data_IF_609511975523
#
_entry.id   IF_609511975523
#
_cell.length_a   1.000
_cell.length_b   1.000
_cell.length_c   1.000
_cell.angle_alpha   90.00
_cell.angle_beta   90.00
_cell.angle_gamma   90.00
#
_symmetry.space_group_name_H-M   'P 1'
#
loop_
_entity.id
_entity.type
_entity.pdbx_description
1 polymer ?
#
# COMPACT_ATOMS: atom_id res chain seq x y z
N UNK A 1 -12.67 -5.77 0.93
CA UNK A 1 -11.86 -5.05 -0.11
C UNK A 1 -11.20 -6.20 -0.86
N UNK A 2 -9.99 -7.25 -0.04
CA UNK A 2 -9.57 -8.22 -0.47
C UNK A 2 -10.06 -8.73 -1.41
N UNK A 3 -11.78 -8.97 -1.34
CA UNK A 3 -12.00 -9.85 -2.40
C UNK A 3 -12.36 -9.34 -3.86
N UNK A 4 -11.81 -7.68 -4.15
CA UNK A 4 -11.67 -7.44 -5.23
C UNK A 4 -10.15 -7.33 -5.88
N UNK A 5 -9.23 -8.13 -5.24
CA UNK A 5 -7.86 -7.59 -6.09
C UNK A 5 -8.07 -9.14 -6.72
N UNK A 6 -7.21 -8.96 -7.68
CA UNK A 6 -6.46 -9.75 -8.62
C UNK A 6 -5.32 -9.63 -9.13
N UNK A 7 -4.13 -9.95 -8.36
CA UNK A 7 -2.77 -10.10 -8.70
C UNK A 7 -1.85 -8.58 -8.15
N UNK A 8 -2.47 -7.95 -7.64
CA UNK A 8 -1.79 -6.95 -6.17
C UNK A 8 -1.08 -8.06 -4.99
N UNK A 9 -0.48 -7.17 -4.28
CA UNK A 9 0.84 -7.81 -3.58
C UNK A 9 0.00 -6.70 -1.96
N UNK A 10 -0.94 -7.33 -1.40
CA UNK A 10 -0.87 -6.64 -0.17
C UNK A 10 -0.31 -7.26 0.93
N UNK A 11 0.12 -5.92 2.01
CA UNK A 11 0.54 -6.40 3.44
C UNK A 11 0.08 -5.44 4.35
N UNK A 12 0.04 -6.21 5.72
CA UNK A 12 -0.61 -5.45 6.65
C UNK A 12 0.45 -5.28 8.01
N UNK A 13 -0.01 -4.24 8.48
CA UNK A 13 1.03 -3.38 9.53
C UNK A 13 0.28 -2.90 10.81
N UNK A 14 0.45 -3.29 11.57
CA UNK A 14 -0.31 -2.72 13.02
C UNK A 14 0.77 -2.11 13.69
N UNK A 15 0.41 -0.97 14.37
CA UNK A 15 1.36 0.50 14.66
C UNK A 15 0.76 0.67 16.16
N UNK A 16 1.72 1.19 16.96
CA UNK A 16 1.29 2.12 18.39
C UNK A 16 2.77 2.75 18.31
N UNK A 17 3.20 2.26 19.64
CA UNK A 17 4.30 2.99 19.75
C UNK A 17 5.40 2.49 18.81
N UNK A 18 5.59 1.16 18.98
CA UNK A 18 5.74 0.22 17.73
C UNK A 18 5.40 -0.04 16.61
N UNK A 19 5.66 -0.72 15.12
CA UNK A 19 5.28 -1.24 14.12
C UNK A 19 5.32 -2.74 13.91
N UNK A 20 4.48 -3.23 13.50
CA UNK A 20 4.84 -4.88 13.89
C UNK A 20 4.00 -5.36 12.40
N UNK A 21 4.86 -6.18 11.34
CA UNK A 21 4.51 -6.76 10.25
C UNK A 21 3.51 -7.76 10.75
N UNK A 22 2.11 -7.76 10.37
CA UNK A 22 1.41 -8.78 10.84
C UNK A 22 1.36 -10.34 9.48
N UNK A 23 1.50 -9.47 8.11
CA UNK A 23 2.35 -10.40 6.73
C UNK A 23 2.71 -9.38 5.93
N UNK A 24 3.78 -9.93 5.54
CA UNK A 24 4.65 -9.09 4.48
C UNK A 24 3.90 -9.00 3.31
N UNK A 25 4.40 -8.20 2.00
CA UNK A 25 3.18 -7.94 1.06
C UNK A 25 3.47 -9.52 0.38
N UNK A 26 2.01 -10.00 0.32
CA UNK A 26 1.91 -11.64 -0.44
C UNK A 26 0.77 -11.36 -1.51
N UNK A 27 0.03 -12.20 -2.21
CA UNK A 27 -0.62 -12.53 -3.46
C UNK A 27 -1.40 -13.84 -2.57
N UNK A 28 -1.54 -14.44 -1.61
CA UNK A 28 -2.04 -15.14 -0.79
C UNK A 28 -2.77 -14.32 -0.10
N UNK A 29 -4.50 -14.30 -0.72
CA UNK A 29 -5.37 -13.67 -0.32
C UNK A 29 -6.08 -14.19 0.94
N UNK A 30 -6.26 -16.08 0.76
CA UNK A 30 -6.68 -16.60 1.66
C UNK A 30 -6.11 -16.09 3.24
N UNK A 31 -4.33 -16.47 2.97
CA UNK A 31 -3.97 -16.10 4.48
C UNK A 31 -4.03 -15.20 4.83
N UNK A 32 -3.87 -13.78 3.77
CA UNK A 32 -4.01 -12.56 4.61
C UNK A 32 -5.65 -12.19 5.25
N UNK A 33 -6.94 -12.92 4.42
CA UNK A 33 -8.00 -13.05 4.87
C UNK A 33 -8.61 -13.72 5.89
N UNK A 34 -7.72 -14.78 6.70
CA UNK A 34 -7.80 -15.20 7.82
C UNK A 34 -6.88 -14.34 9.05
N UNK A 35 -5.78 -13.69 8.65
CA UNK A 35 -5.04 -13.12 9.23
C UNK A 35 -6.04 -11.59 10.06
N UNK A 36 -6.53 -10.95 8.74
CA UNK A 36 -7.48 -9.76 9.02
C UNK A 36 -8.47 -10.19 9.84
N UNK A 37 -9.40 -11.57 9.91
CA UNK A 37 -10.19 -11.60 9.93
C UNK A 37 -10.09 -12.16 11.82
N UNK A 38 -8.97 -13.09 12.31
CA UNK A 38 -8.12 -13.61 13.49
C UNK A 38 -8.33 -12.08 14.11
N UNK A 39 -7.44 -10.66 13.50
CA UNK A 39 -7.74 -9.80 13.87
C UNK A 39 -9.07 -8.87 14.79
N UNK A 40 -9.68 -9.41 13.49
CA UNK A 40 -11.01 -8.25 13.64
C UNK A 40 -11.58 -9.30 15.16
N UNK A 41 -11.96 -10.71 14.82
CA UNK A 41 -12.16 -11.22 16.31
C UNK A 41 -11.73 -10.91 17.60
N UNK A 42 -10.25 -10.76 17.38
CA UNK A 42 -9.38 -10.62 18.85
C UNK A 42 -9.90 -8.66 19.22
N UNK A 43 -10.39 -8.26 18.06
CA UNK A 43 -10.62 -6.63 18.85
C UNK A 43 -12.10 -7.08 19.53
N UNK A 44 -12.85 -7.70 18.64
CA UNK A 44 -14.52 -7.53 18.66
C UNK A 44 -15.23 -8.11 20.29
N UNK A 45 -13.60 -9.68 20.35
CA UNK A 45 -14.32 -10.03 21.91
C UNK A 45 -13.38 -9.08 22.71
N UNK A 46 -12.00 -8.81 22.54
CA UNK A 46 -10.86 -7.59 23.48
C UNK A 46 -11.51 -6.49 23.81
N UNK A 47 -12.60 -6.11 23.30
CA UNK A 47 -13.46 -4.92 23.95
C UNK A 47 -14.25 -5.05 24.78
N UNK A 48 -14.60 -4.95 25.61
CA UNK A 48 -15.65 -4.90 27.13
C UNK A 48 -15.86 -3.59 27.79
N UNK A 49 -17.15 -3.61 27.83
CA UNK A 49 -17.51 -2.38 28.86
C UNK A 49 -17.58 -2.73 29.97
N UNK A 50 -16.72 -1.85 31.17
CA UNK A 50 -17.21 -1.77 32.25
C UNK A 50 -17.23 -0.48 32.76
N UNK A 51 -18.29 -0.65 33.57
CA UNK A 51 -18.86 0.52 34.27
C UNK A 51 -19.06 1.98 33.35
N UNK A 52 -19.57 1.98 32.04
CA UNK A 52 -19.71 3.01 31.10
C UNK A 52 -18.21 3.26 30.52
N UNK A 53 -16.96 2.65 30.74
CA UNK A 53 -15.86 2.63 29.71
C UNK A 53 -15.31 1.21 29.67
N UNK A 54 -15.24 1.43 28.02
CA UNK A 54 -14.46 0.10 27.26
C UNK A 54 -13.00 0.08 27.62
N UNK A 55 -12.75 -0.78 27.90
CA UNK A 55 -11.36 -1.35 28.36
C UNK A 55 -11.36 -2.88 27.56
N UNK A 56 -9.78 -2.85 27.57
CA UNK A 56 -9.27 -4.36 27.03
C UNK A 56 -8.87 -5.60 27.87
N UNK A 57 -9.63 -6.73 27.24
CA UNK A 57 -9.34 -8.03 27.71
C UNK A 57 -8.04 -8.05 27.73
N UNK A 58 -7.41 -9.18 28.74
CA UNK A 58 -5.95 -9.78 28.40
C UNK A 58 -5.34 -10.24 27.56
N UNK A 59 -6.12 -10.85 26.69
CA UNK A 59 -6.30 -11.32 25.18
C UNK A 59 -5.51 -10.48 24.24
N UNK A 60 -6.57 -9.38 23.94
CA UNK A 60 -6.10 -7.87 23.16
C UNK A 60 -4.86 -7.41 23.97
N UNK A 61 -4.74 -7.03 24.99
CA UNK A 61 -3.42 -6.93 25.53
C UNK A 61 -2.13 -7.58 24.86
N UNK A 62 -2.04 -9.03 25.18
CA UNK A 62 -1.56 -10.07 24.93
C UNK A 62 -0.97 -9.95 23.43
N UNK A 63 -2.07 -9.91 22.39
CA UNK A 63 -2.16 -9.44 20.82
C UNK A 63 -1.31 -8.36 20.24
N UNK A 64 -1.59 -6.85 21.20
CA UNK A 64 -0.59 -5.97 20.86
C UNK A 64 0.32 -5.60 21.61
N UNK A 65 0.98 -6.48 22.58
CA UNK A 65 2.23 -6.72 23.36
C UNK A 65 3.27 -5.96 22.09
N UNK A 66 3.02 -6.37 21.35
CA UNK A 66 4.59 -6.06 20.28
C UNK A 66 4.15 -4.62 19.88
N UNK A 67 3.38 -4.02 19.92
CA UNK A 67 3.31 -2.97 19.48
C UNK A 67 3.07 -1.56 20.38
N UNK A 68 2.92 -2.26 21.38
CA UNK A 68 2.90 -1.01 22.85
C UNK A 68 4.20 -1.23 23.21
N UNK A 69 4.23 0.43 23.88
CA UNK A 69 5.50 0.48 25.29
C UNK A 69 5.53 -0.38 26.08
N UNK A 70 6.91 -0.53 26.60
CA UNK A 70 6.74 -1.27 27.86
C UNK A 70 6.44 -0.80 29.15
N UNK A 71 5.98 0.35 29.28
CA UNK A 71 5.55 0.87 30.26
C UNK A 71 3.98 1.37 29.95
N UNK A 72 3.72 0.90 28.87
CA UNK A 72 1.96 0.47 29.22
C UNK A 72 1.95 2.00 29.05
N UNK A 73 2.03 3.21 28.71
CA UNK A 73 2.30 4.18 28.82
C UNK A 73 1.12 4.25 26.80
N UNK A 74 0.38 5.39 27.16
CA UNK A 74 -0.43 5.64 25.88
C UNK A 74 0.27 5.88 24.88
N UNK A 75 0.51 5.67 23.55
CA UNK A 75 1.20 5.97 22.77
C UNK A 75 0.37 5.92 21.28
N UNK A 76 0.60 6.51 20.62
CA UNK A 76 0.12 6.73 19.14
C UNK A 76 1.00 7.43 18.15
N UNK A 77 1.53 6.92 17.42
CA UNK A 77 2.78 7.18 16.16
C UNK A 77 2.53 7.12 15.05
N UNK A 78 1.39 7.87 14.80
CA UNK A 78 1.10 8.01 13.33
C UNK A 78 1.97 8.05 12.14
N UNK A 79 3.44 8.90 12.33
CA UNK A 79 4.32 9.38 11.52
C UNK A 79 4.86 7.67 11.37
N UNK A 80 5.53 7.66 12.28
CA UNK A 80 6.94 6.10 12.52
C UNK A 80 5.78 5.11 11.70
N UNK A 81 4.33 5.05 12.09
CA UNK A 81 3.57 3.62 11.63
C UNK A 81 3.72 4.29 9.85
N UNK A 82 3.83 4.99 10.21
CA UNK A 82 3.59 5.44 8.11
C UNK A 82 4.51 5.45 7.57
N UNK A 83 5.53 6.13 8.12
CA UNK A 83 7.40 5.47 7.52
C UNK A 83 7.67 3.87 7.54
N UNK A 84 7.00 3.34 8.27
CA UNK A 84 7.37 2.08 8.41
C UNK A 84 6.94 0.81 7.71
N UNK A 85 5.75 1.50 7.33
CA UNK A 85 4.45 1.02 6.01
C UNK A 85 5.31 0.92 4.76
N UNK A 86 5.93 2.66 4.37
CA UNK A 86 6.76 2.86 3.18
C UNK A 86 7.85 1.96 3.21
N UNK A 87 8.46 1.99 4.13
CA UNK A 87 10.02 0.92 4.14
C UNK A 87 9.16 -0.65 3.90
N UNK A 88 8.24 -1.02 4.16
CA UNK A 88 8.33 -1.85 3.72
C UNK A 88 7.76 -2.41 2.12
N UNK A 89 7.79 -1.87 1.67
CA UNK A 89 7.73 -2.09 -0.14
C UNK A 89 8.94 -2.46 -0.76
N UNK A 90 8.57 -3.58 -1.36
CA UNK A 90 9.95 -4.44 -2.14
C UNK A 90 10.19 -3.70 -3.32
N UNK A 91 11.25 -3.85 -4.29
CA UNK A 91 11.11 -3.75 -5.87
C UNK A 91 11.13 -1.91 -5.86
N UNK A 92 11.77 -1.40 -5.29
CA UNK A 92 11.34 0.23 -5.59
C UNK A 92 11.69 0.77 -6.95
N UNK A 93 12.96 -0.34 -7.53
CA UNK A 93 13.89 -0.17 -9.19
C UNK A 93 12.76 -0.58 -9.90
N UNK A 94 11.56 -0.95 -9.56
CA UNK A 94 10.04 -1.22 -10.48
C UNK A 94 9.25 -0.17 -10.55
N UNK A 95 9.22 0.08 -11.65
CA UNK A 95 7.46 1.08 -11.36
C UNK A 95 6.12 0.49 -11.39
N UNK A 96 5.83 0.77 -10.34
CA UNK A 96 4.67 -0.38 -10.05
C UNK A 96 3.60 1.23 -8.90
N UNK A 97 2.58 0.94 -9.22
CA UNK A 97 1.61 1.76 -7.86
C UNK A 97 1.59 1.05 -6.57
N UNK A 98 2.01 1.57 -5.49
CA UNK A 98 1.93 1.69 -4.30
C UNK A 98 0.76 2.69 -3.73
N UNK A 99 0.20 2.40 -3.04
CA UNK A 99 -0.79 2.70 -2.04
C UNK A 99 -0.88 2.18 -0.57
N UNK A 100 -0.96 3.05 0.40
CA UNK A 100 -1.38 2.71 1.54
C UNK A 100 -2.34 3.41 2.08
N UNK A 101 -2.78 2.03 2.52
CA UNK A 101 -4.48 2.17 3.13
C UNK A 101 -4.27 2.54 4.57
N UNK A 102 -4.19 3.81 5.33
CA UNK A 102 -4.08 4.36 6.56
C UNK A 102 -5.00 4.29 7.14
N UNK A 103 -5.43 3.37 8.08
CA UNK A 103 -6.50 3.67 9.13
C UNK A 103 -5.96 4.42 10.51
N UNK A 104 -6.33 5.86 10.70
CA UNK A 104 -6.39 6.07 12.05
C UNK A 104 -7.33 7.40 12.03
N UNK A 105 -7.67 7.90 13.50
CA UNK A 105 -7.79 8.86 13.97
C UNK A 105 -7.27 10.08 13.84
N UNK A 106 -6.01 9.78 13.56
CA UNK A 106 -4.57 11.17 13.94
C UNK A 106 -4.42 11.64 14.96
N UNK A 107 -5.25 11.23 16.41
CA UNK A 107 -5.03 11.12 17.87
C UNK A 107 -3.50 10.91 17.98
N UNK A 108 -2.62 12.24 17.71
CA UNK A 108 -0.91 11.44 18.19
C UNK A 108 0.00 11.02 19.53
N UNK A 109 -0.04 10.57 20.32
CA UNK A 109 0.27 10.77 21.53
C UNK A 109 1.83 10.23 21.70
N UNK A 110 2.93 10.70 22.42
CA UNK A 110 4.14 10.61 22.29
C UNK A 110 4.82 11.25 21.42
N UNK A 111 6.48 11.10 21.55
CA UNK A 111 7.15 11.82 20.66
C UNK A 111 7.98 10.83 19.74
N UNK A 112 7.35 10.70 18.25
CA UNK A 112 8.27 9.78 17.52
C UNK A 112 9.11 10.31 16.64
N UNK A 113 9.82 9.56 15.87
CA UNK A 113 11.20 9.93 14.96
C UNK A 113 10.29 11.00 13.66
N UNK A 114 9.16 10.61 13.00
CA UNK A 114 8.69 11.18 11.85
C UNK A 114 7.10 11.29 12.51
N UNK A 115 7.22 13.01 12.30
CA UNK A 115 5.74 13.71 12.18
C UNK A 115 4.66 13.00 11.06
N UNK A 116 3.31 12.98 11.24
CA UNK A 116 2.90 12.32 9.85
C UNK A 116 3.42 13.75 8.68
N UNK A 117 4.01 14.76 8.75
CA UNK A 117 4.11 15.57 7.25
C UNK A 117 5.52 15.41 7.00
N UNK A 118 6.40 14.75 7.85
CA UNK A 118 8.21 13.85 7.81
C UNK A 118 7.20 12.72 6.54
N UNK A 119 6.40 12.10 7.44
CA UNK A 119 6.37 10.61 6.83
C UNK A 119 5.83 10.88 5.58
N UNK A 120 4.34 11.78 5.15
CA UNK A 120 3.89 12.00 3.88
C UNK A 120 5.07 12.40 3.02
N UNK A 121 5.83 13.44 3.04
CA UNK A 121 6.74 13.47 2.36
C UNK A 121 8.11 12.46 2.04
N UNK A 122 8.35 11.70 3.11
CA UNK A 122 9.07 10.30 2.68
C UNK A 122 8.03 9.48 1.99
N UNK A 123 7.22 8.95 1.91
CA UNK A 123 5.86 8.08 1.09
C UNK A 123 5.48 9.16 -0.25
N UNK A 124 5.51 10.10 -0.08
CA UNK A 124 5.77 11.08 -1.62
C UNK A 124 7.15 10.83 -2.49
N UNK A 125 8.39 11.10 -1.49
CA UNK A 125 9.36 10.51 -2.17
C UNK A 125 9.81 9.14 -2.96
N UNK A 126 9.30 8.29 -2.36
CA UNK A 126 8.92 7.04 -2.54
C UNK A 126 7.61 6.14 -4.13
N UNK A 127 7.40 7.83 -4.26
CA UNK A 127 5.88 7.09 -5.15
C UNK A 127 5.01 6.51 -4.49
N UNK A 128 4.48 6.51 -3.21
CA UNK A 128 3.85 5.84 -2.49
C UNK A 128 2.29 6.78 -2.11
N UNK A 129 1.36 6.70 -2.85
CA UNK A 129 -0.03 6.94 -2.80
C UNK A 129 -0.34 6.61 -1.65
N UNK A 130 -0.68 7.83 -0.53
CA UNK A 130 -1.70 7.83 1.20
C UNK A 130 -2.91 7.72 0.74
N UNK A 131 -3.91 6.78 1.05
CA UNK A 131 -5.15 7.18 1.05
C UNK A 131 -5.62 7.08 2.74
N UNK A 132 -6.42 7.88 3.17
CA UNK A 132 -6.73 7.67 4.86
C UNK A 132 -7.90 6.89 5.12
N UNK A 133 -8.07 6.02 5.77
CA UNK A 133 -9.59 5.83 6.32
C UNK A 133 -9.74 6.10 7.75
N UNK A 134 -10.52 6.92 8.04
CA UNK A 134 -10.96 7.85 9.21
C UNK A 134 -12.38 7.47 10.30
N UNK A 135 -11.87 6.88 11.42
CA UNK A 135 -13.02 6.23 11.95
C UNK A 135 -14.17 7.25 12.27
N UNK A 136 -14.55 8.27 12.55
CA UNK A 136 -15.24 9.22 12.55
C UNK A 136 -16.51 9.84 11.46
N UNK A 137 -17.38 10.60 11.81
CA UNK A 137 -18.30 10.59 10.90
C UNK A 137 -18.03 12.11 10.47
N UNK A 138 -18.22 12.61 9.36
CA UNK A 138 -18.33 13.71 8.57
C UNK A 138 -18.87 15.25 8.95
N UNK A 139 -19.79 14.75 10.09
CA UNK A 139 -20.30 15.95 10.69
C UNK A 139 -19.59 16.76 10.90
N UNK A 140 -18.66 16.72 11.73
CA UNK A 140 -17.39 17.52 12.55
C UNK A 140 -16.17 17.32 12.05
N UNK A 141 -15.56 17.34 11.38
CA UNK A 141 -13.61 16.75 11.25
C UNK A 141 -12.97 17.84 11.92
N UNK A 142 -12.73 17.24 13.32
CA UNK A 142 -11.55 17.53 14.12
C UNK A 142 -10.01 18.09 13.33
N UNK A 143 -9.26 19.22 14.00
CA UNK A 143 -8.01 19.41 13.28
C UNK A 143 -7.48 18.39 13.08
N UNK A 144 -7.62 17.41 13.44
CA UNK A 144 -6.50 16.62 13.41
C UNK A 144 -7.14 15.15 12.01
N UNK A 145 -8.56 15.45 11.92
CA UNK A 145 -9.38 14.67 10.78
C UNK A 145 -8.78 15.93 9.63
N UNK A 146 -8.54 16.93 9.55
CA UNK A 146 -8.41 18.18 8.74
C UNK A 146 -6.94 18.10 8.29
N UNK A 147 -6.09 18.30 8.98
CA UNK A 147 -4.73 17.83 9.03
C UNK A 147 -4.55 16.48 8.34
N UNK A 148 -4.43 15.22 8.56
CA UNK A 148 -4.68 14.02 8.22
C UNK A 148 -5.38 14.05 6.98
N UNK A 149 -6.78 14.75 6.28
CA UNK A 149 -6.70 14.93 4.86
C UNK A 149 -6.06 15.54 4.33
N UNK A 150 -5.53 16.72 4.57
CA UNK A 150 -5.27 17.96 3.62
C UNK A 150 -3.52 17.04 3.43
N UNK A 151 -3.37 16.54 4.08
CA UNK A 151 -1.44 15.69 4.19
C UNK A 151 -1.64 14.29 3.34
N UNK A 152 -2.60 13.73 3.28
CA UNK A 152 -2.72 12.33 2.10
C UNK A 152 -3.06 13.06 0.81
N UNK A 153 -3.66 14.04 0.68
CA UNK A 153 -3.81 14.66 -0.48
C UNK A 153 -2.50 15.11 -1.69
N UNK A 154 -1.57 15.28 -0.45
CA UNK A 154 -0.04 15.78 -1.08
C UNK A 154 0.38 14.36 -1.99
N UNK A 155 0.42 13.25 -1.58
CA UNK A 155 0.67 12.14 -2.18
C UNK A 155 -0.05 11.70 -3.71
N UNK A 156 -1.43 12.05 -3.49
CA UNK A 156 -2.23 11.77 -4.92
C UNK A 156 -3.79 11.08 -4.49
N UNK A 157 -3.37 10.43 -2.73
CA UNK A 157 -4.51 9.91 -2.21
C UNK A 157 -5.60 10.63 -1.39
N UNK A 158 -6.62 10.18 -1.14
CA UNK A 158 -7.87 10.79 -0.72
C UNK A 158 -8.40 10.23 1.11
N UNK A 159 -9.10 10.99 1.26
CA UNK A 159 -9.58 10.47 2.62
C UNK A 159 -11.34 10.22 2.55
N UNK A 160 -11.46 8.92 3.15
CA UNK A 160 -12.58 8.43 3.69
C UNK A 160 -12.95 8.36 4.65
N UNK A 161 -14.72 8.36 5.83
CA UNK A 161 -14.87 7.87 6.47
C UNK A 161 -15.08 6.54 6.72
N UNK A 162 -14.71 5.98 7.17
CA UNK A 162 -14.68 4.45 7.35
C UNK A 162 -16.29 4.05 7.86
N UNK A 163 -16.76 4.94 8.46
CA UNK A 163 -17.96 4.82 8.55
C UNK A 163 -19.06 4.51 7.13
N UNK A 164 -18.60 5.36 6.41
CA UNK A 164 -19.67 5.30 5.27
C UNK A 164 -19.76 3.48 4.54
N UNK A 165 -20.95 3.05 4.21
CA UNK A 165 -21.43 1.97 3.44
C UNK A 165 -20.33 2.05 2.28
N UNK A 166 -19.97 3.37 1.64
CA UNK A 166 -19.40 3.47 0.05
C UNK A 166 -17.71 3.49 0.18
N UNK A 167 -17.34 3.72 1.47
CA UNK A 167 -15.92 4.01 1.34
C UNK A 167 -14.86 3.14 0.80
N UNK A 168 -15.69 1.47 1.48
CA UNK A 168 -14.80 0.66 0.28
C UNK A 168 -14.75 0.65 -0.98
N UNK A 169 -16.00 0.77 -1.75
CA UNK A 169 -16.19 1.11 -2.81
C UNK A 169 -15.73 1.95 -3.66
N UNK A 170 -15.59 2.86 -3.12
CA UNK A 170 -14.37 4.47 -2.85
C UNK A 170 -13.07 3.95 -3.39
N UNK A 171 -12.74 3.21 -2.11
CA UNK A 171 -10.91 3.02 -2.08
C UNK A 171 -10.70 2.02 -3.27
N UNK A 172 -11.41 1.05 -3.32
CA UNK A 172 -11.25 -0.01 -4.54
C UNK A 172 -10.85 0.73 -5.66
N UNK A 173 -12.15 1.48 -6.54
CA UNK A 173 -12.14 2.43 -7.25
C UNK A 173 -10.95 2.95 -7.39
N UNK A 174 -10.09 4.07 -6.45
CA UNK A 174 -9.22 4.61 -6.68
C UNK A 174 -8.17 3.74 -6.89
N UNK A 175 -8.01 2.66 -6.17
CA UNK A 175 -6.40 1.75 -6.53
C UNK A 175 -6.67 1.51 -8.08
N UNK A 176 -8.35 0.94 -8.03
CA UNK A 176 -8.14 0.08 -9.79
C UNK A 176 -8.05 1.28 -10.42
N UNK A 177 -8.24 2.71 -10.67
CA UNK A 177 -7.87 3.62 -11.28
C UNK A 177 -6.19 4.44 -11.37
N UNK A 178 -5.63 3.99 -10.32
CA UNK A 178 -4.13 4.24 -10.25
C UNK A 178 -3.29 3.35 -10.96
N UNK A 179 -3.72 1.96 -11.24
CA UNK A 179 -3.08 0.96 -11.68
C UNK A 179 -3.64 0.73 -13.46
N UNK A 180 -4.03 1.57 -13.29
CA UNK A 180 -4.55 1.47 -14.87
C UNK A 180 -3.93 2.58 -15.88
N UNK A 181 -3.87 4.06 -14.94
CA UNK A 181 -3.15 5.14 -15.47
C UNK A 181 -1.89 4.71 -15.67
N UNK A 182 -1.24 3.72 -14.59
CA UNK A 182 0.32 3.25 -14.56
C UNK A 182 0.20 2.13 -15.71
N UNK A 183 -0.78 1.55 -16.10
CA UNK A 183 -0.66 0.52 -17.55
C UNK A 183 -0.93 1.22 -18.83
N UNK A 184 -1.66 1.98 -18.49
CA UNK A 184 -1.25 3.53 -19.72
C UNK A 184 -0.13 3.69 -19.85
N UNK A 185 0.42 4.58 -19.15
CA UNK A 185 1.99 4.90 -19.01
C UNK A 185 2.73 3.96 -19.55
N UNK A 186 3.05 2.84 -18.37
CA UNK A 186 3.77 1.55 -19.39
C UNK A 186 3.39 1.58 -20.66
N UNK A 187 2.40 0.93 -21.34
CA UNK A 187 2.00 0.93 -22.65
C UNK A 187 2.56 1.48 -23.87
N UNK A 188 2.77 2.99 -23.55
CA UNK A 188 3.81 3.88 -24.52
C UNK A 188 5.02 3.33 -25.22
N UNK A 189 5.79 2.40 -24.41
CA UNK A 189 7.03 1.36 -25.00
C UNK A 189 6.43 0.57 -25.52
N UNK A 190 5.55 0.72 -26.42
CA UNK A 190 5.87 -0.41 -27.72
C UNK A 190 6.58 -0.86 -28.23
N UNK A 191 7.76 -1.37 -27.70
CA UNK A 191 9.03 -2.19 -28.63
C UNK A 191 8.66 -2.30 -29.97
N UNK A 192 9.08 -1.65 -30.78
CA UNK A 192 8.54 -2.13 -32.27
C UNK A 192 9.78 -2.78 -32.61
N UNK A 193 9.48 -3.77 -32.09
CA UNK A 193 10.04 -4.95 -32.82
C UNK A 193 10.01 -5.17 -34.43
N UNK A 194 10.60 -4.76 -34.82
CA UNK A 194 10.89 -4.22 -37.02
C UNK A 194 11.95 -5.55 -37.11
N UNK A 195 11.44 -7.16 -37.41
CA UNK A 195 11.71 -8.06 -38.31
C UNK A 195 11.74 -7.92 -39.32
N UNK A 196 11.43 -7.54 -40.11
CA UNK A 196 11.31 -7.03 -41.45
C UNK A 196 12.62 -6.93 -41.76
N UNK A 197 13.54 -5.21 -40.81
CA UNK A 197 14.88 -5.28 -41.40
C UNK A 197 15.80 -6.19 -41.04
N UNK A 198 15.84 -6.97 -39.96
CA UNK A 198 16.65 -8.07 -39.83
C UNK A 198 16.73 -9.34 -40.62
N UNK A 199 15.18 -9.31 -41.01
CA UNK A 199 14.84 -10.35 -42.19
C UNK A 199 15.78 -9.92 -43.81
N UNK A 200 15.83 -9.07 -43.51
CA UNK A 200 16.49 -8.44 -44.95
C UNK A 200 17.64 -8.23 -45.22
N UNK A 201 18.67 -7.89 -44.06
CA UNK A 201 19.75 -8.38 -44.23
C UNK A 201 20.03 -9.75 -44.00
N UNK A 202 19.97 -10.72 -43.41
CA UNK A 202 19.81 -11.71 -43.39
C UNK A 202 19.80 -12.38 -44.88
N UNK A 203 18.48 -12.13 -45.66
CA UNK A 203 18.37 -12.60 -46.86
C UNK A 203 19.49 -11.93 -47.91
N UNK A 204 19.70 -10.66 -47.83
CA UNK A 204 20.86 -10.37 -48.47
C UNK A 204 22.18 -11.27 -48.15
N UNK A 205 22.64 -11.49 -46.96
CA UNK A 205 24.06 -12.41 -46.65
C UNK A 205 23.50 -13.37 -47.33
N UNK A 206 22.30 -14.51 -47.31
CA UNK A 206 22.37 -15.67 -47.79
C UNK A 206 22.81 -15.90 -49.41
N UNK A 207 21.82 -14.52 -49.95
CA UNK A 207 22.47 -14.46 -51.27
C UNK A 207 23.21 -14.44 -52.01
N UNK A 208 24.01 -13.52 -50.89
CA UNK A 208 25.43 -13.02 -51.32
C UNK A 208 26.54 -14.43 -50.89
N UNK A 209 26.24 -15.07 -50.20
CA UNK A 209 26.89 -16.57 -49.85
C UNK A 209 26.89 -17.63 -50.88
N UNK A 210 25.23 -17.65 -50.98
CA UNK A 210 25.26 -18.73 -52.49
C UNK A 210 26.24 -17.94 -53.87
N UNK A 211 25.70 -16.95 -54.01
CA UNK A 211 26.55 -16.21 -54.93
C UNK A 211 27.58 -16.44 -55.37
N UNK A 212 28.80 -16.55 -54.04
CA UNK A 212 30.16 -16.50 -53.77
C UNK A 212 30.86 -18.22 -54.18
N UNK A 213 29.66 -18.78 -53.71
CA UNK A 213 29.44 -20.50 -53.59
C UNK A 213 28.98 -21.04 -54.64
N UNK A 214 28.73 -20.83 -55.83
CA UNK A 214 28.16 -20.66 -57.56
C UNK A 214 29.81 -20.59 -58.24
N UNK A 215 30.35 -19.17 -58.21
CA UNK A 215 31.11 -18.44 -58.92
C UNK A 215 32.70 -18.96 -57.82
N UNK A 216 32.83 -19.62 -57.17
CA UNK A 216 34.18 -20.29 -56.47
C UNK A 216 34.60 -21.75 -57.24
N UNK A 217 33.48 -22.01 -57.53
CA UNK A 217 33.03 -23.63 -58.45
C UNK A 217 33.74 -23.71 -60.30
N UNK A 218 33.98 -22.48 -60.40
CA UNK A 218 34.17 -22.68 -62.23
C UNK A 218 35.87 -22.19 -61.46
#
# INVERSE_FOLDING_TARGET
IISHFEGERISLQLWNAYSMTMFPLTDDYDMATDVLQDMSDTIDTGLIQVGGKISGTRELFEYLEPVLDENQEVSSLVGDGLASCVMGFDHNDKQRSRTILLATDNEVYGEGVYDLSEAIEFAKSQGVTVTALYPGSDISLGREALQLRDEVRKTGGDFYDASSPSAVDSVVKQIEAEQKEELDSAGKMIETDRPGAALGWTLVGVVSLLGLLAFGRL
#
